data_IF_237135583949
#
_entry.id   IF_237135583949
#
_cell.length_a   1.000
_cell.length_b   1.000
_cell.length_c   1.000
_cell.angle_alpha   90.00
_cell.angle_beta   90.00
_cell.angle_gamma   90.00
#
_symmetry.space_group_name_H-M   'P 1'
#
loop_
_entity.id
_entity.type
_entity.pdbx_description
1 polymer ?
#
# COMPACT_ATOMS: atom_id res chain seq x y z
N UNK A 1 33.36 35.39 -16.51
CA UNK A 1 32.67 36.05 -15.99
C UNK A 1 31.38 35.63 -15.00
N UNK A 2 31.57 34.86 -14.23
CA UNK A 2 29.93 33.86 -12.88
C UNK A 2 30.60 33.69 -12.14
N UNK A 3 30.95 34.25 -10.69
CA UNK A 3 30.61 34.58 -9.56
C UNK A 3 30.14 35.17 -8.85
N UNK A 4 28.25 35.19 -8.32
CA UNK A 4 27.57 35.54 -8.12
C UNK A 4 26.69 34.50 -7.56
N UNK A 5 26.59 33.63 -7.55
CA UNK A 5 25.57 32.20 -7.13
C UNK A 5 26.28 31.52 -6.23
N UNK A 6 26.63 31.94 -5.40
CA UNK A 6 26.96 31.20 -4.07
C UNK A 6 26.08 31.68 -2.58
N UNK A 7 25.05 32.44 -2.19
CA UNK A 7 24.86 32.82 -1.61
C UNK A 7 23.33 32.47 -1.55
N UNK A 8 22.38 32.49 -2.28
CA UNK A 8 20.87 32.18 -2.65
C UNK A 8 20.86 30.86 -1.98
N UNK A 9 20.46 30.79 -0.44
CA UNK A 9 20.02 29.37 -0.16
C UNK A 9 18.69 28.49 -1.01
N UNK A 10 19.10 27.88 -2.01
CA UNK A 10 17.61 27.22 -2.87
C UNK A 10 16.56 27.13 -1.69
N UNK A 11 16.75 26.12 -0.69
CA UNK A 11 15.95 25.35 -0.02
C UNK A 11 14.71 26.58 0.81
N UNK A 12 14.68 27.94 1.14
CA UNK A 12 13.57 28.83 1.23
C UNK A 12 12.98 29.02 -0.39
N UNK A 13 13.17 28.90 -1.50
CA UNK A 13 13.20 28.96 -2.54
C UNK A 13 12.12 28.23 -2.93
N UNK A 14 12.22 26.72 -2.95
CA UNK A 14 11.84 25.87 -3.09
C UNK A 14 10.52 25.54 -2.35
N UNK A 15 10.75 25.72 -0.95
CA UNK A 15 9.53 26.20 0.22
C UNK A 15 8.11 26.89 -0.16
N UNK A 16 8.30 28.56 -1.06
CA UNK A 16 7.83 29.61 -1.38
C UNK A 16 7.11 28.85 -2.94
N UNK A 17 7.72 28.09 -3.20
CA UNK A 17 7.03 27.41 -4.39
C UNK A 17 6.16 26.42 -4.19
N UNK A 18 6.71 25.61 -3.19
CA UNK A 18 5.59 24.38 -3.27
C UNK A 18 4.13 24.97 -2.62
N UNK A 19 4.63 26.39 -1.43
CA UNK A 19 3.41 26.88 -1.42
C UNK A 19 2.33 27.18 -1.98
N UNK A 20 2.83 28.04 -2.96
CA UNK A 20 2.26 29.09 -4.42
C UNK A 20 1.27 27.97 -4.97
N UNK A 21 2.28 27.02 -5.62
CA UNK A 21 1.70 25.84 -5.95
C UNK A 21 0.72 25.23 -5.43
N UNK A 22 0.77 24.66 -3.94
CA UNK A 22 -0.58 24.62 -2.86
C UNK A 22 -1.26 25.51 -3.53
N UNK A 23 -1.44 27.04 -3.11
CA UNK A 23 -2.64 27.68 -3.17
C UNK A 23 -3.31 27.53 -4.71
N UNK A 24 -2.77 28.09 -5.49
CA UNK A 24 -3.20 27.27 -6.96
C UNK A 24 -4.29 26.25 -7.47
N UNK A 25 -3.90 25.00 -6.87
CA UNK A 25 -4.87 24.09 -6.78
C UNK A 25 -6.19 23.52 -5.66
N UNK A 26 -5.85 24.60 -5.18
CA UNK A 26 -7.12 25.03 -3.91
C UNK A 26 -8.17 25.87 -4.86
N UNK A 27 -8.07 26.77 -6.09
CA UNK A 27 -9.00 27.13 -6.70
C UNK A 27 -9.99 26.16 -7.73
N UNK A 28 -8.86 25.27 -8.29
CA UNK A 28 -9.48 24.49 -9.14
C UNK A 28 -10.28 22.64 -8.71
N UNK A 29 -10.74 23.07 -7.50
CA UNK A 29 -11.38 22.05 -6.70
C UNK A 29 -12.75 23.02 -6.51
N UNK A 30 -13.04 23.78 -6.32
CA UNK A 30 -14.57 25.06 -6.58
C UNK A 30 -14.98 25.17 -7.62
N UNK A 31 -14.58 25.02 -8.51
CA UNK A 31 -14.88 24.67 -9.94
C UNK A 31 -15.21 23.35 -10.84
N UNK A 32 -15.02 22.14 -10.25
CA UNK A 32 -15.24 21.01 -10.15
C UNK A 32 -16.57 20.46 -9.15
N UNK A 33 -17.32 21.25 -8.79
CA UNK A 33 -18.36 21.42 -7.96
C UNK A 33 -19.45 21.79 -8.54
N UNK A 34 -19.68 22.96 -9.37
CA UNK A 34 -20.52 23.53 -10.26
C UNK A 34 -20.60 23.15 -11.05
N UNK A 35 -19.70 22.73 -12.18
CA UNK A 35 -19.71 22.39 -13.78
C UNK A 35 -20.65 20.62 -13.60
N UNK A 36 -21.32 20.64 -13.79
CA UNK A 36 -22.83 19.09 -13.79
C UNK A 36 -21.78 17.87 -14.76
N UNK A 37 -22.49 16.68 -14.14
CA UNK A 37 -21.98 15.40 -14.73
C UNK A 37 -21.87 15.26 -16.27
N UNK A 38 -20.81 15.81 -16.98
CA UNK A 38 -20.22 15.16 -18.12
C UNK A 38 -20.27 13.79 -18.95
N UNK A 39 -21.48 13.49 -18.59
CA UNK A 39 -21.22 11.63 -18.99
C UNK A 39 -20.58 11.48 -20.78
N UNK A 40 -19.79 10.87 -20.61
CA UNK A 40 -18.56 10.79 -22.11
C UNK A 40 -19.41 10.25 -22.94
N UNK A 41 -19.86 10.49 -24.18
CA UNK A 41 -20.36 10.19 -25.03
C UNK A 41 -19.73 8.97 -25.88
N UNK A 42 -20.25 7.95 -25.42
CA UNK A 42 -20.48 6.46 -26.01
C UNK A 42 -20.47 6.17 -27.28
N UNK A 43 -19.64 6.50 -28.74
CA UNK A 43 -20.08 6.31 -29.99
C UNK A 43 -19.50 4.73 -29.84
N UNK A 44 -20.93 3.98 -30.30
CA UNK A 44 -20.77 2.78 -30.71
C UNK A 44 -21.01 2.31 -32.18
N UNK A 45 -19.71 1.52 -32.12
CA UNK A 45 -19.48 1.58 -34.05
C UNK A 45 -20.24 0.27 -34.40
N UNK A 46 -20.22 0.42 -35.48
CA UNK A 46 -21.22 -0.76 -36.34
C UNK A 46 -20.64 -1.37 -37.38
N UNK A 47 -20.38 -2.29 -37.36
CA UNK A 47 -20.27 -3.80 -37.94
C UNK A 47 -20.85 -5.26 -37.60
N UNK A 48 -22.17 -5.89 -38.05
CA UNK A 48 -21.40 -6.73 -39.22
C UNK A 48 -20.71 -8.14 -38.97
N UNK A 49 -21.31 -9.28 -38.85
CA UNK A 49 -22.70 -10.00 -39.25
C UNK A 49 -23.08 -11.24 -38.22
N UNK A 50 -23.91 -12.11 -39.07
CA UNK A 50 -25.07 -11.74 -39.54
C UNK A 50 -25.75 -13.20 -40.10
N UNK A 51 -26.88 -14.01 -39.68
CA UNK A 51 -27.25 -15.11 -40.21
C UNK A 51 -29.18 -14.99 -39.63
N UNK A 52 -29.70 -15.33 -40.83
CA UNK A 52 -31.17 -15.67 -41.06
C UNK A 52 -31.29 -17.40 -40.59
N UNK A 53 -32.49 -17.55 -40.11
CA UNK A 53 -33.44 -18.59 -40.12
C UNK A 53 -34.70 -18.10 -40.03
N UNK A 54 -35.64 -19.02 -40.27
CA UNK A 54 -37.08 -18.65 -40.47
C UNK A 54 -37.65 -19.12 -39.25
N UNK A 55 -39.25 -18.43 -39.08
CA UNK A 55 -40.55 -18.99 -38.56
C UNK A 55 -41.25 -18.13 -39.09
N UNK A 56 -41.70 -18.29 -40.35
CA UNK A 56 -43.10 -17.86 -40.50
C UNK A 56 -43.99 -17.27 -39.72
N UNK A 57 -45.10 -16.30 -40.09
CA UNK A 57 -46.50 -15.55 -40.24
C UNK A 57 -47.63 -16.97 -40.81
N UNK A 58 -48.23 -16.90 -39.24
CA UNK A 58 -49.46 -17.66 -39.74
C UNK A 58 -50.58 -16.75 -38.85
N UNK A 59 -51.55 -16.47 -39.50
CA UNK A 59 -52.59 -15.63 -39.23
C UNK A 59 -53.84 -15.90 -38.25
N UNK A 60 -54.20 -15.62 -37.58
CA UNK A 60 -55.40 -15.82 -36.30
C UNK A 60 -56.27 -14.66 -36.41
N UNK A 61 -57.05 -14.55 -36.81
CA UNK A 61 -58.55 -13.19 -36.46
C UNK A 61 -59.28 -13.85 -35.28
N UNK A 62 -59.51 -12.90 -34.45
CA UNK A 62 -60.06 -11.99 -33.39
C UNK A 62 -61.01 -12.72 -33.05
N UNK A 63 -62.15 -12.99 -31.88
CA UNK A 63 -62.19 -11.26 -31.31
C UNK A 63 -62.06 -10.99 -30.03
N UNK A 64 -61.78 -9.80 -30.25
CA UNK A 64 -61.72 -8.80 -28.87
C UNK A 64 -63.68 -9.16 -28.14
N UNK A 65 -63.59 -10.55 -26.79
CA UNK A 65 -64.19 -10.00 -25.81
C UNK A 65 -63.75 -11.25 -24.91
N UNK A 66 -63.83 -10.97 -23.04
CA UNK A 66 -64.69 -10.31 -22.76
C UNK A 66 -63.74 -10.31 -21.40
N UNK A 67 -62.82 -9.73 -21.11
CA UNK A 67 -61.98 -9.46 -19.57
C UNK A 67 -62.88 -8.08 -18.95
N UNK A 68 -64.11 -7.79 -19.19
CA UNK A 68 -64.33 -6.01 -18.55
C UNK A 68 -65.23 -7.12 -16.97
N UNK A 69 -65.58 -8.42 -17.54
CA UNK A 69 -65.83 -8.37 -15.73
C UNK A 69 -64.87 -9.26 -14.66
N UNK A 70 -63.98 -10.27 -14.99
CA UNK A 70 -63.09 -9.79 -14.07
C UNK A 70 -61.77 -8.91 -13.59
N UNK A 71 -61.53 -7.60 -14.80
CA UNK A 71 -61.36 -5.85 -14.28
C UNK A 71 -62.59 -5.88 -13.08
N UNK A 72 -63.40 -5.70 -13.47
CA UNK A 72 -64.68 -4.78 -12.63
C UNK A 72 -65.03 -5.41 -11.30
N UNK A 73 -64.95 -7.06 -11.14
CA UNK A 73 -64.59 -7.83 -9.76
C UNK A 73 -63.31 -7.68 -9.11
N UNK A 74 -62.36 -7.75 -9.78
CA UNK A 74 -60.86 -7.42 -8.70
C UNK A 74 -60.98 -6.02 -8.27
N UNK A 75 -61.90 -4.83 -9.29
CA UNK A 75 -61.99 -3.24 -8.96
C UNK A 75 -63.05 -2.86 -7.86
N UNK A 76 -64.08 -4.27 -7.82
CA UNK A 76 -65.24 -4.20 -6.67
C UNK A 76 -64.20 -4.49 -5.32
N UNK A 77 -63.52 -5.78 -5.55
CA UNK A 77 -62.52 -6.17 -4.69
C UNK A 77 -61.74 -5.50 -3.58
N UNK A 78 -61.30 -4.62 -4.44
CA UNK A 78 -60.17 -3.30 -4.18
C UNK A 78 -60.79 -2.34 -4.35
N UNK A 79 -61.94 -1.99 -4.00
CA UNK A 79 -62.54 -0.71 -3.75
C UNK A 79 -61.91 -0.54 -2.28
N UNK A 80 -61.71 1.16 -2.50
CA UNK A 80 -60.98 1.62 -0.71
C UNK A 80 -62.38 2.25 -0.13
N UNK A 81 -63.66 2.27 -0.57
CA UNK A 81 -64.61 2.38 -0.17
C UNK A 81 -65.44 1.61 0.74
N UNK A 82 -65.23 0.22 0.56
CA UNK A 82 -65.81 -1.06 1.06
C UNK A 82 -64.92 -1.64 2.22
N UNK A 83 -63.93 -1.26 2.70
CA UNK A 83 -63.01 -1.77 3.28
C UNK A 83 -63.96 -1.85 4.85
N UNK A 84 -63.80 -2.72 5.49
CA UNK A 84 -63.99 -2.21 7.08
C UNK A 84 -63.38 -1.71 7.84
N UNK A 85 -63.66 -1.15 9.09
CA UNK A 85 -62.64 -0.43 10.04
C UNK A 85 -61.55 -1.03 10.68
N UNK A 86 -61.55 -2.38 10.46
CA UNK A 86 -61.05 -3.50 11.58
C UNK A 86 -59.63 -3.46 10.38
N UNK A 87 -60.09 -4.17 8.86
CA UNK A 87 -59.02 -3.59 7.11
C UNK A 87 -58.17 -2.24 7.21
N UNK A 88 -59.07 -1.68 7.68
CA UNK A 88 -58.20 -0.38 7.20
C UNK A 88 -57.31 0.24 8.50
N UNK A 89 -57.46 -0.33 9.81
CA UNK A 89 -56.93 -0.19 11.23
C UNK A 89 -55.55 -0.93 10.43
N UNK A 90 -55.42 -2.51 10.31
CA UNK A 90 -54.71 -3.11 9.91
C UNK A 90 -53.78 -2.80 8.84
N UNK A 91 -54.34 -1.69 7.83
CA UNK A 91 -53.33 -1.66 6.45
C UNK A 91 -53.02 -0.30 7.01
N UNK A 92 -53.32 0.56 8.27
CA UNK A 92 -52.01 1.37 8.42
C UNK A 92 -51.39 0.86 9.73
N UNK A 93 -51.21 -0.46 9.96
CA UNK A 93 -50.51 -0.69 11.00
C UNK A 93 -49.56 -1.51 9.97
N UNK A 94 -50.19 -1.90 9.07
CA UNK A 94 -48.79 -2.77 8.02
C UNK A 94 -47.70 -1.07 6.87
N UNK A 95 -48.80 -0.49 6.52
CA UNK A 95 -48.22 0.77 6.18
C UNK A 95 -47.13 1.74 7.22
N UNK A 96 -47.40 1.66 8.60
CA UNK A 96 -46.40 2.22 9.47
C UNK A 96 -45.23 1.07 9.24
N UNK A 97 -45.24 0.20 9.78
CA UNK A 97 -44.38 -1.27 9.70
C UNK A 97 -43.33 -1.24 8.63
N UNK A 98 -44.04 -1.12 7.26
CA UNK A 98 -43.34 -0.58 5.89
C UNK A 98 -42.28 0.63 6.04
N UNK A 99 -42.99 1.69 6.60
CA UNK A 99 -42.16 2.74 6.64
C UNK A 99 -40.86 2.47 8.14
N UNK A 100 -41.23 2.06 8.95
CA UNK A 100 -40.52 1.35 9.65
C UNK A 100 -39.14 0.87 8.81
N UNK A 101 -39.34 -0.31 8.59
CA UNK A 101 -38.60 -1.32 7.78
C UNK A 101 -37.70 -0.79 6.73
N UNK A 102 -38.56 0.25 5.98
CA UNK A 102 -37.37 0.70 4.39
C UNK A 102 -36.94 1.91 5.22
N UNK A 103 -36.98 2.84 6.73
CA UNK A 103 -35.94 3.69 6.98
C UNK A 103 -34.66 2.76 7.63
N UNK A 104 -34.68 1.51 8.11
CA UNK A 104 -33.70 0.68 8.53
C UNK A 104 -33.15 -0.01 7.37
N UNK A 105 -33.67 -0.48 6.62
CA UNK A 105 -33.09 -0.57 5.05
C UNK A 105 -32.06 -0.03 4.75
N UNK A 106 -32.44 1.13 4.65
CA UNK A 106 -31.35 2.46 3.98
C UNK A 106 -30.38 2.60 4.98
N UNK A 107 -30.58 2.35 6.37
CA UNK A 107 -29.33 2.79 7.46
C UNK A 107 -28.57 1.98 7.49
N UNK A 108 -28.98 0.97 6.81
CA UNK A 108 -28.14 -0.67 6.45
C UNK A 108 -27.23 -0.70 5.41
N UNK A 109 -28.29 -0.20 4.18
CA UNK A 109 -27.99 -0.06 3.04
C UNK A 109 -26.13 1.06 3.08
N UNK A 110 -26.29 2.23 3.91
CA UNK A 110 -25.77 3.24 3.92
C UNK A 110 -24.33 2.61 5.18
N UNK A 111 -24.35 2.24 6.35
CA UNK A 111 -23.77 1.39 6.81
C UNK A 111 -22.72 0.79 5.91
N UNK A 112 -23.24 -0.37 5.23
CA UNK A 112 -22.09 -1.54 4.74
C UNK A 112 -21.55 -0.46 3.42
N UNK A 113 -21.88 0.34 2.55
CA UNK A 113 -21.65 0.97 1.82
C UNK A 113 -20.26 1.79 2.66
N UNK A 114 -20.30 1.96 3.45
CA UNK A 114 -19.45 3.24 4.52
C UNK A 114 -18.46 1.68 4.96
N UNK A 115 -18.83 0.50 5.62
CA UNK A 115 -17.75 -0.38 5.83
C UNK A 115 -16.83 -0.95 4.11
N UNK A 116 -17.75 -1.35 3.40
CA UNK A 116 -17.25 -1.66 1.68
C UNK A 116 -16.09 -0.50 1.41
N UNK A 117 -16.50 0.41 2.07
CA UNK A 117 -15.30 1.55 1.27
C UNK A 117 -14.38 1.11 2.31
N UNK A 118 -14.38 1.54 3.59
CA UNK A 118 -13.47 1.42 4.98
C UNK A 118 -12.71 0.16 4.62
N UNK A 119 -13.37 -0.81 3.99
CA UNK A 119 -12.25 -2.26 3.51
C UNK A 119 -11.37 -1.88 2.74
N UNK A 120 -12.10 -2.11 1.37
CA UNK A 120 -11.05 -1.17 0.31
C UNK A 120 -10.25 -0.54 0.38
N UNK A 121 -10.14 0.66 1.25
CA UNK A 121 -8.94 1.27 1.74
C UNK A 121 -8.44 0.51 2.57
N UNK A 122 -8.77 -0.13 3.85
CA UNK A 122 -7.64 -0.78 4.32
C UNK A 122 -6.84 -1.91 3.41
N UNK A 123 -7.56 -2.54 2.45
CA UNK A 123 -6.80 -3.33 1.66
C UNK A 123 -5.98 -2.87 1.15
N UNK A 124 -5.91 -1.73 0.48
CA UNK A 124 -4.94 -0.79 -0.22
C UNK A 124 -3.75 -0.25 0.76
N UNK A 125 -3.99 -0.39 1.80
CA UNK A 125 -3.45 0.24 3.25
C UNK A 125 -2.20 -1.19 3.28
N UNK A 126 -2.39 -2.18 3.47
CA UNK A 126 -2.16 -3.86 3.33
C UNK A 126 -1.06 -3.78 2.22
N UNK A 127 -1.43 -3.86 1.14
CA UNK A 127 -0.88 -3.64 -0.21
C UNK A 127 0.31 -2.96 0.01
N UNK A 128 -0.15 -1.70 -0.26
CA UNK A 128 1.03 -0.71 0.18
C UNK A 128 2.29 -0.87 1.50
N UNK A 129 1.90 -1.74 2.54
CA UNK A 129 2.58 -1.88 3.77
C UNK A 129 3.53 -3.27 3.25
N UNK A 130 2.23 -3.71 2.65
CA UNK A 130 3.48 -4.74 1.92
C UNK A 130 4.57 -4.24 1.07
N UNK A 131 4.02 -3.96 0.82
CA UNK A 131 4.84 -3.34 -0.74
C UNK A 131 6.56 -3.10 -0.12
N UNK A 132 6.56 -2.14 0.41
CA UNK A 132 7.39 -1.33 2.02
C UNK A 132 8.17 -2.72 2.61
N UNK A 133 7.41 -3.09 2.98
CA UNK A 133 8.05 -4.43 3.53
C UNK A 133 8.84 -4.71 2.94
N UNK A 134 8.80 -5.42 1.74
CA UNK A 134 9.29 -6.21 0.50
C UNK A 134 10.69 -5.27 -0.08
N UNK A 135 10.06 -4.15 -0.26
CA UNK A 135 11.05 -3.35 -0.48
C UNK A 135 12.83 -2.95 0.49
N UNK A 136 12.18 -2.96 1.57
CA UNK A 136 13.08 -2.37 3.08
C UNK A 136 14.15 -3.83 3.39
N UNK A 137 13.11 -4.98 3.49
CA UNK A 137 13.76 -5.99 3.32
C UNK A 137 15.22 -6.45 1.91
N UNK A 138 14.38 -6.17 1.37
CA UNK A 138 15.57 -6.46 0.07
C UNK A 138 16.65 -5.22 -0.23
N UNK A 139 16.08 -3.94 0.28
CA UNK A 139 17.18 -2.81 0.70
C UNK A 139 18.03 -3.25 1.58
N UNK A 140 17.86 -3.91 2.90
CA UNK A 140 18.50 -3.86 3.91
C UNK A 140 19.80 -5.43 3.40
N UNK A 141 18.88 -6.45 2.85
CA UNK A 141 19.84 -7.69 2.05
C UNK A 141 20.98 -6.69 1.44
N UNK A 142 20.32 -6.32 0.48
CA UNK A 142 21.98 -5.52 -0.88
C UNK A 142 22.64 -4.68 0.29
N UNK A 143 22.32 -4.12 1.00
CA UNK A 143 23.10 -3.40 2.09
C UNK A 143 23.93 -4.36 2.67
N UNK A 144 23.59 -5.08 3.76
CA UNK A 144 24.30 -6.22 4.12
C UNK A 144 25.28 -7.01 3.14
N UNK A 145 25.14 -7.46 2.28
CA UNK A 145 25.32 -8.06 1.09
C UNK A 145 26.95 -7.25 0.22
N UNK A 146 26.75 -5.96 0.33
CA UNK A 146 27.31 -4.84 0.15
C UNK A 146 28.64 -4.67 1.12
N UNK A 147 27.93 -4.39 2.07
CA UNK A 147 28.84 -3.91 3.46
C UNK A 147 29.68 -5.16 3.85
N UNK A 148 29.27 -6.33 3.80
CA UNK A 148 30.03 -7.76 3.85
C UNK A 148 31.20 -8.11 2.71
N UNK A 149 30.79 -7.81 1.51
CA UNK A 149 31.37 -7.81 0.03
C UNK A 149 32.94 -6.74 0.72
N UNK A 150 32.56 -5.63 1.11
CA UNK A 150 33.99 -4.60 1.23
C UNK A 150 34.44 -4.66 2.51
N UNK A 151 33.76 -5.67 3.69
CA UNK A 151 34.62 -5.70 4.73
C UNK A 151 35.72 -7.27 4.35
N UNK A 152 35.29 -8.14 3.70
CA UNK A 152 35.77 -9.37 2.78
C UNK A 152 37.05 -8.75 1.99
N UNK A 153 36.83 -7.71 0.85
CA UNK A 153 37.47 -7.17 0.01
C UNK A 153 38.90 -6.89 0.88
N UNK A 154 38.37 -6.11 2.38
CA UNK A 154 39.50 -5.63 3.45
C UNK A 154 40.02 -6.73 3.86
N UNK A 155 39.59 -7.85 4.40
CA UNK A 155 40.07 -8.89 4.68
C UNK A 155 41.14 -9.50 3.72
N UNK A 156 40.56 -10.15 2.74
CA UNK A 156 41.53 -10.23 1.82
C UNK A 156 42.46 -9.50 1.28
N UNK A 157 43.26 -8.30 1.49
CA UNK A 157 43.87 -7.34 1.25
C UNK A 157 45.15 -7.99 2.24
N UNK A 158 44.85 -7.81 3.40
CA UNK A 158 45.71 -8.45 4.69
C UNK A 158 46.02 -9.24 5.12
N UNK A 159 44.90 -10.64 4.81
CA UNK A 159 45.10 -12.15 4.82
C UNK A 159 46.45 -12.68 3.77
N UNK A 160 46.46 -11.61 2.55
CA UNK A 160 47.21 -11.96 1.70
C UNK A 160 48.82 -11.08 1.48
N UNK A 161 48.75 -10.02 2.64
CA UNK A 161 50.23 -9.64 3.22
C UNK A 161 50.85 -9.89 4.00
N UNK A 162 51.81 -9.89 3.81
CA UNK A 162 53.11 -10.23 4.75
C UNK A 162 52.92 -10.08 6.00
N UNK A 163 53.08 -10.97 7.00
CA UNK A 163 52.14 -11.24 8.47
C UNK A 163 53.13 -9.75 9.18
N UNK A 164 54.63 -9.76 9.21
CA UNK A 164 55.12 -8.73 9.13
C UNK A 164 54.51 -7.35 8.95
N UNK A 165 54.29 -6.58 7.99
CA UNK A 165 53.72 -5.72 6.59
C UNK A 165 52.34 -5.26 7.74
N UNK A 166 51.76 -6.16 7.78
CA UNK A 166 49.94 -6.38 8.18
C UNK A 166 49.97 -6.23 9.54
N UNK A 167 50.95 -6.71 10.57
CA UNK A 167 51.23 -6.31 11.87
C UNK A 167 51.58 -4.78 12.31
N UNK A 168 52.14 -4.35 11.70
CA UNK A 168 52.91 -2.94 11.48
C UNK A 168 51.78 -2.02 11.18
N UNK A 169 50.55 -2.46 10.33
CA UNK A 169 49.74 -1.71 10.10
C UNK A 169 48.62 -1.69 10.89
N UNK A 170 48.22 -2.87 11.29
CA UNK A 170 47.25 -2.90 12.36
C UNK A 170 47.61 -2.52 14.13
N UNK A 171 48.72 -2.27 14.05
CA UNK A 171 49.60 -1.28 14.91
C UNK A 171 49.00 0.05 15.63
N UNK A 172 48.84 0.33 14.18
CA UNK A 172 48.75 1.70 13.45
C UNK A 172 47.33 2.55 13.23
N UNK A 173 46.14 1.42 13.32
CA UNK A 173 44.76 1.26 13.15
C UNK A 173 44.10 1.46 14.00
N UNK A 174 42.83 2.38 13.71
CA UNK A 174 42.20 2.77 14.97
C UNK A 174 41.39 1.32 15.36
N UNK A 175 40.54 0.75 16.84
CA UNK A 175 40.36 -0.16 17.21
C UNK A 175 39.33 -0.89 16.21
N UNK A 176 38.07 0.32 16.11
CA UNK A 176 36.68 -0.59 15.51
C UNK A 176 37.01 -0.97 14.24
N UNK A 177 37.80 -0.49 13.17
CA UNK A 177 38.44 -1.23 12.08
C UNK A 177 39.06 -2.13 11.95
N UNK A 178 40.02 -2.02 12.85
CA UNK A 178 40.90 -3.41 13.49
C UNK A 178 39.91 -4.57 13.89
N UNK A 179 39.16 -4.32 14.68
CA UNK A 179 37.96 -5.57 15.23
C UNK A 179 37.46 -5.81 14.04
N UNK A 180 37.07 -5.08 13.29
CA UNK A 180 35.74 -5.80 11.57
C UNK A 180 36.84 -6.11 11.34
N UNK A 181 37.78 -5.94 10.56
CA UNK A 181 39.04 -6.84 10.19
C UNK A 181 39.47 -7.85 10.62
N UNK A 182 39.48 -7.85 11.92
CA UNK A 182 39.98 -9.84 12.43
C UNK A 182 39.06 -10.48 13.02
N UNK A 183 37.77 -9.74 13.28
CA UNK A 183 36.76 -11.28 13.40
C UNK A 183 36.58 -11.28 11.75
N UNK A 184 36.66 -10.64 10.84
CA UNK A 184 36.14 -11.10 9.25
C UNK A 184 37.50 -12.38 8.76
N UNK A 185 38.60 -11.90 9.46
CA UNK A 185 39.75 -12.90 9.34
C UNK A 185 39.54 -14.14 9.40
N UNK A 186 40.57 -15.24 8.81
CA UNK A 186 40.33 -16.77 9.57
C UNK A 186 41.48 -16.84 10.56
N UNK A 187 41.18 -17.76 11.87
CA UNK A 187 42.83 -17.44 13.23
C UNK A 187 43.84 -18.07 12.72
N UNK A 188 43.60 -19.17 11.58
CA UNK A 188 45.24 -19.40 11.32
C UNK A 188 46.14 -18.58 10.03
N UNK A 189 45.06 -17.49 9.85
CA UNK A 189 46.09 -15.74 8.82
C UNK A 189 46.23 -15.23 10.28
N UNK A 190 45.52 -14.85 11.01
CA UNK A 190 45.69 -13.61 11.76
C UNK A 190 46.68 -14.10 13.06
N UNK A 191 46.65 -14.95 13.62
CA UNK A 191 48.01 -15.89 14.75
C UNK A 191 49.43 -15.61 14.12
N UNK A 192 49.92 -15.52 12.84
CA UNK A 192 51.09 -15.43 12.74
C UNK A 192 51.53 -13.90 12.34
N UNK A 193 50.32 -12.85 12.30
CA UNK A 193 50.17 -11.23 12.83
C UNK A 193 50.52 -11.04 13.87
N UNK A 194 49.58 -11.55 14.33
CA UNK A 194 49.45 -11.34 16.40
C UNK A 194 50.73 -11.32 16.80
N UNK A 195 51.58 -12.53 16.03
CA UNK A 195 53.21 -13.10 16.63
C UNK A 195 53.82 -12.00 16.33
N UNK A 196 53.43 -10.91 14.99
CA UNK A 196 55.03 -9.91 15.39
C UNK A 196 54.59 -8.80 15.37
N UNK A 197 52.99 -8.46 16.12
CA UNK A 197 52.69 -7.13 16.73
C UNK A 197 53.39 -7.30 17.94
N UNK A 198 53.24 -5.56 18.89
CA UNK A 198 53.14 -5.32 19.99
C UNK A 198 52.67 -6.57 21.02
N UNK A 199 52.89 -7.03 22.08
CA UNK A 199 52.04 -7.75 23.20
C UNK A 199 51.01 -6.80 23.67
N UNK A 200 51.27 -5.68 23.98
CA UNK A 200 50.50 -5.47 24.48
C UNK A 200 48.85 -5.00 23.54
N UNK A 201 49.31 -4.92 22.35
CA UNK A 201 48.26 -4.39 21.14
C UNK A 201 47.42 -5.86 20.74
N UNK A 202 48.18 -6.83 21.09
CA UNK A 202 47.63 -8.30 20.64
C UNK A 202 47.01 -8.63 22.17
N UNK A 203 47.22 -8.11 23.50
CA UNK A 203 46.47 -8.46 24.21
C UNK A 203 44.58 -7.56 24.06
N UNK A 204 45.31 -6.22 23.70
CA UNK A 204 43.88 -5.17 23.24
C UNK A 204 42.97 -5.79 22.63
N UNK A 205 43.30 -6.18 21.06
CA UNK A 205 42.62 -7.10 20.40
C UNK A 205 41.72 -8.15 21.03
N UNK A 206 42.64 -9.06 21.83
CA UNK A 206 42.01 -9.92 22.56
C UNK A 206 40.45 -9.85 23.40
N UNK A 207 40.98 -9.01 24.24
CA UNK A 207 39.99 -8.36 25.30
C UNK A 207 38.61 -7.84 24.49
N UNK A 208 38.66 -7.03 23.47
CA UNK A 208 37.47 -6.45 22.73
C UNK A 208 37.35 -7.21 21.84
N UNK A 209 37.73 -8.31 21.21
CA UNK A 209 37.14 -9.21 20.03
C UNK A 209 36.09 -10.28 21.24
N UNK A 210 37.00 -10.76 22.67
CA UNK A 210 36.02 -10.96 23.68
C UNK A 210 34.84 -10.52 24.32
N UNK A 211 35.08 -9.38 24.33
CA UNK A 211 33.42 -8.57 24.49
C UNK A 211 32.76 -8.87 23.83
N UNK A 212 33.12 -8.54 22.06
CA UNK A 212 32.26 -8.49 20.90
C UNK A 212 31.62 -9.74 21.25
N UNK A 213 32.19 -11.07 21.17
CA UNK A 213 31.63 -12.09 21.03
C UNK A 213 30.75 -12.05 22.32
N UNK A 214 30.53 -11.39 23.16
CA UNK A 214 30.16 -11.95 24.61
C UNK A 214 28.70 -10.97 24.91
N UNK A 215 28.79 -10.08 23.72
CA UNK A 215 27.39 -9.05 24.40
C UNK A 215 26.16 -9.90 23.55
N UNK A 216 24.96 -10.37 23.83
CA UNK A 216 23.86 -10.67 23.67
C UNK A 216 23.24 -10.11 22.57
N UNK A 217 23.19 -10.83 21.27
CA UNK A 217 23.28 -10.12 19.75
C UNK A 217 21.67 -9.27 19.78
N UNK A 218 21.82 -8.20 20.51
CA UNK A 218 20.43 -7.35 20.33
C UNK A 218 20.15 -6.87 19.14
N UNK A 219 21.05 -6.29 17.78
CA UNK A 219 20.55 -5.93 16.82
C UNK A 219 20.09 -6.26 15.80
N UNK A 220 19.62 -7.53 16.22
CA UNK A 220 18.46 -8.05 15.29
C UNK A 220 17.56 -8.75 15.83
N UNK A 221 17.26 -8.38 17.11
CA UNK A 221 15.50 -8.59 17.93
C UNK A 221 14.90 -7.08 18.13
N UNK A 222 15.25 -6.35 17.79
CA UNK A 222 13.87 -5.02 18.07
C UNK A 222 13.50 -4.26 17.26
N UNK A 223 13.15 -5.45 16.30
CA UNK A 223 12.63 -5.51 15.09
C UNK A 223 11.32 -6.24 14.62
N UNK A 224 10.82 -7.04 16.00
CA UNK A 224 9.41 -7.59 15.35
C UNK A 224 7.96 -6.97 15.47
#
# INVERSE_FOLDING_TARGET
MFRLFAKFRFLPATIFVAVLMLTVRIGDIWDSVEGGLSVADAVAQQEGEGQQDEMQKDAGEDPAADDQDEDVERLIANDPTLLTQTEIDLLQQLAERRKVLQTRESEVEMREGLLQAAEARIEKKIAELRLYQETIEKLVKTYDDQQGAKIQSLVKIYENMKPKDAARIFEELEMDTLLLVTEGMSERKLAPIMAKMNPARATEITVELSKLRNLPNETLKAGG
#
